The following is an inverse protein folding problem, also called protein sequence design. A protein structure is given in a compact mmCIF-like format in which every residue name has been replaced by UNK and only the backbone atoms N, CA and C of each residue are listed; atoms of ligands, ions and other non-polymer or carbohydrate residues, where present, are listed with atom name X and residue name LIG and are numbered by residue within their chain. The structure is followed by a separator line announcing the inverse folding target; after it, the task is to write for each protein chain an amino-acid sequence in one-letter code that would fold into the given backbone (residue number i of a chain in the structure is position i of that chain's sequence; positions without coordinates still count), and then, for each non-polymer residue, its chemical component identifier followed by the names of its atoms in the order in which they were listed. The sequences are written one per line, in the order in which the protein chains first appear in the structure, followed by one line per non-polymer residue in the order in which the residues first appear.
data_IF_419602743239
#
_entry.id   IF_419602743239
#
_cell.length_a   1.000
_cell.length_b   1.000
_cell.length_c   1.000
_cell.angle_alpha   90.00
_cell.angle_beta   90.00
_cell.angle_gamma   90.00
#
_symmetry.space_group_name_H-M   'P 1'
#
loop_
_entity.id
_entity.type
_entity.pdbx_description
1 polymer ?
#
# COMPACT_ATOMS: atom_id res chain seq x y z
N UNK A 1 -19.77 4.40 10.13
CA UNK A 1 -19.32 4.53 9.13
C UNK A 1 -18.12 4.64 9.11
N UNK A 2 -17.20 3.83 7.88
CA UNK A 2 -16.10 4.22 7.59
C UNK A 2 -15.84 5.35 6.75
N UNK A 3 -15.82 6.22 6.93
CA UNK A 3 -15.20 8.06 6.34
C UNK A 3 -14.27 7.89 5.53
N UNK A 4 -14.46 7.48 4.54
CA UNK A 4 -13.55 7.61 3.26
C UNK A 4 -13.06 9.16 2.89
N UNK A 5 -11.31 9.69 2.95
CA UNK A 5 -11.21 10.80 2.53
C UNK A 5 -10.45 11.03 1.67
N UNK A 6 -10.96 12.37 1.20
CA UNK A 6 -10.08 12.59 -0.26
C UNK A 6 -8.24 12.78 -0.18
N UNK A 7 -7.49 11.78 -0.86
CA UNK A 7 -6.41 11.75 -1.59
C UNK A 7 -5.60 13.32 -1.07
N UNK A 8 -4.13 13.26 0.01
CA UNK A 8 -4.08 14.78 -0.22
C UNK A 8 -3.27 15.61 -1.49
N UNK A 9 -3.44 16.94 -1.69
CA UNK A 9 -3.27 17.67 -3.18
C UNK A 9 -1.78 17.31 -3.32
N UNK A 10 -1.29 17.23 -1.87
CA UNK A 10 0.54 17.48 -1.21
C UNK A 10 1.06 16.46 -1.94
N UNK A 11 0.60 14.96 -2.05
CA UNK A 11 1.07 13.83 -2.59
C UNK A 11 0.32 13.25 -3.63
N UNK A 12 -0.41 13.98 -4.58
CA UNK A 12 -1.36 13.95 -5.79
C UNK A 12 0.06 13.29 -6.95
N UNK A 13 1.07 13.77 -6.62
CA UNK A 13 2.24 13.25 -7.23
C UNK A 13 2.82 11.33 -6.93
N UNK A 14 2.39 11.24 -6.07
CA UNK A 14 2.29 9.91 -6.12
C UNK A 14 1.28 8.81 -6.86
N UNK A 15 0.45 9.32 -7.39
CA UNK A 15 -0.90 8.56 -8.36
C UNK A 15 -0.50 8.60 -9.34
N UNK A 16 0.85 9.55 -9.75
CA UNK A 16 1.18 9.04 -11.61
C UNK A 16 2.16 8.18 -11.93
N UNK A 17 1.98 7.62 -12.70
CA UNK A 17 2.88 6.47 -13.52
C UNK A 17 2.68 5.42 -12.85
N UNK A 18 1.82 5.08 -11.98
CA UNK A 18 1.29 3.91 -11.20
C UNK A 18 1.54 2.70 -12.27
N UNK A 19 2.38 1.66 -11.65
CA UNK A 19 1.96 0.42 -12.62
C UNK A 19 1.60 -0.50 -11.29
N UNK A 20 1.37 -1.71 -12.49
CA UNK A 20 0.00 -2.13 -12.02
C UNK A 20 1.44 -3.46 -11.16
N UNK A 21 0.51 -4.15 -10.08
CA UNK A 21 1.42 -5.19 -9.29
C UNK A 21 0.29 -6.23 -8.97
N UNK A 22 0.89 -7.14 -8.07
CA UNK A 22 -0.34 -8.50 -7.60
C UNK A 22 0.18 -8.08 -6.08
N UNK A 23 -0.90 -8.58 -5.20
CA UNK A 23 -0.93 -8.42 -3.90
C UNK A 23 -1.66 -10.08 -3.31
N UNK A 24 -0.48 -10.35 -2.45
CA UNK A 24 -0.71 -11.96 -1.93
C UNK A 24 -1.47 -11.74 -0.49
N UNK A 25 -2.53 -13.08 -0.43
CA UNK A 25 -3.10 -12.93 0.89
C UNK A 25 -1.76 -13.01 2.17
N UNK A 26 -2.01 -12.77 2.87
CA UNK A 26 -1.25 -13.28 3.77
C UNK A 26 -1.77 -14.37 4.86
N UNK A 27 -1.34 -15.53 4.75
CA UNK A 27 -1.04 -16.36 5.13
C UNK A 27 -1.69 -16.55 6.69
N UNK A 28 -2.52 -16.65 7.31
CA UNK A 28 -2.67 -16.91 8.79
C UNK A 28 -2.83 -18.15 9.00
N UNK A 29 -1.79 -18.31 10.22
CA UNK A 29 -1.51 -19.69 10.75
C UNK A 29 -2.21 -20.14 11.68
N UNK A 30 -3.13 -21.02 11.21
CA UNK A 30 -4.35 -21.69 11.61
C UNK A 30 -3.93 -22.18 12.80
N UNK A 31 -3.82 -22.74 14.16
CA UNK A 31 -3.94 -23.27 15.04
C UNK A 31 -4.81 -24.64 15.08
N UNK A 32 -4.43 -25.88 15.16
CA UNK A 32 -5.13 -26.81 15.20
C UNK A 32 -4.90 -27.84 16.59
N UNK A 33 -5.53 -28.05 17.46
CA UNK A 33 -5.36 -28.61 18.73
C UNK A 33 -4.48 -29.79 18.58
N UNK A 34 -4.79 -30.95 16.90
CA UNK A 34 -4.01 -31.66 16.53
C UNK A 34 -3.16 -31.32 15.68
N UNK A 35 -1.65 -31.54 16.05
CA UNK A 35 -0.66 -31.36 15.56
C UNK A 35 0.35 -29.82 14.98
N UNK A 36 1.16 -29.84 14.21
CA UNK A 36 1.79 -28.68 13.71
C UNK A 36 0.82 -27.58 12.34
N UNK A 37 0.95 -26.00 13.09
CA UNK A 37 0.36 -25.23 12.23
C UNK A 37 0.30 -25.67 10.74
N UNK A 38 -1.13 -25.49 10.09
CA UNK A 38 -1.19 -25.88 9.21
C UNK A 38 -1.47 -25.06 7.88
N UNK A 39 -0.27 -23.75 7.81
CA UNK A 39 -0.71 -22.87 6.98
C UNK A 39 -1.44 -23.38 5.19
N UNK A 40 -2.68 -22.74 5.28
CA UNK A 40 -3.30 -23.20 4.15
C UNK A 40 -2.88 -22.30 2.77
N UNK A 41 -2.93 -22.61 1.71
CA UNK A 41 -2.63 -21.52 0.51
C UNK A 41 -3.62 -20.61 0.74
N UNK A 42 -3.10 -19.40 0.88
CA UNK A 42 -4.55 -18.07 0.91
C UNK A 42 -4.96 -17.42 -0.27
N UNK A 43 -5.94 -16.64 -0.10
CA UNK A 43 -6.72 -16.16 -1.41
C UNK A 43 -5.90 -15.76 -3.03
N UNK A 44 -6.80 -16.12 -3.89
CA UNK A 44 -5.83 -15.60 -5.01
C UNK A 44 -5.66 -14.15 -5.11
N UNK A 45 -4.46 -14.49 -5.52
CA UNK A 45 -3.84 -12.27 -5.67
C UNK A 45 -4.31 -11.73 -6.48
N UNK A 46 -4.61 -10.13 -5.70
CA UNK A 46 -5.15 -9.69 -5.95
C UNK A 46 -4.44 -8.20 -7.13
N UNK A 47 -5.20 -7.88 -7.67
CA UNK A 47 -4.54 -6.68 -8.87
C UNK A 47 -4.16 -5.04 -7.71
N UNK A 48 -2.87 -4.85 -7.52
CA UNK A 48 -3.10 -3.02 -6.94
C UNK A 48 -1.73 -2.83 -7.75
N UNK A 49 -1.68 -1.40 -7.18
CA UNK A 49 -0.80 -0.55 -7.70
C UNK A 49 0.54 0.00 -7.22
N UNK A 50 1.57 0.14 -8.07
CA UNK A 50 3.31 0.59 -7.16
C UNK A 50 3.71 1.59 -7.88
N UNK A 51 4.46 2.55 -7.32
CA UNK A 51 5.21 3.77 -7.35
C UNK A 51 6.24 3.84 -6.99
N UNK A 52 7.29 4.92 -7.45
CA UNK A 52 8.51 5.37 -6.64
C UNK A 52 8.73 6.82 -6.91
N UNK A 53 8.64 7.55 -6.27
CA UNK A 53 8.90 8.97 -5.95
C UNK A 53 10.05 9.57 -4.83
N UNK A 54 10.94 10.64 -5.03
CA UNK A 54 11.14 11.66 -3.87
C UNK A 54 10.08 12.27 -3.17
N UNK A 55 10.50 12.48 -1.94
CA UNK A 55 9.63 12.95 -0.72
C UNK A 55 10.29 14.01 0.40
N UNK A 56 9.96 15.08 0.04
CA UNK A 56 10.68 15.92 1.20
C UNK A 56 10.18 15.39 2.81
N UNK A 57 10.75 15.78 3.90
CA UNK A 57 10.76 15.58 5.13
C UNK A 57 8.91 15.67 5.37
N UNK A 58 8.27 16.41 5.16
CA UNK A 58 6.62 17.16 5.40
C UNK A 58 6.18 16.18 4.78
N UNK A 59 6.33 16.12 3.19
CA UNK A 59 5.03 14.66 2.48
C UNK A 59 5.82 13.33 3.08
N UNK A 60 6.80 13.21 3.38
CA UNK A 60 7.03 11.99 4.79
C UNK A 60 6.43 11.63 5.83
N UNK A 61 5.98 12.35 6.48
CA UNK A 61 5.17 12.62 7.00
C UNK A 61 3.83 12.33 7.13
N UNK A 62 3.42 13.26 6.20
CA UNK A 62 1.72 13.69 5.59
C UNK A 62 1.42 11.85 4.72
N UNK A 63 2.16 11.15 4.38
CA UNK A 63 2.05 9.89 3.77
C UNK A 63 2.36 9.16 4.51
N UNK A 64 3.05 8.88 5.95
CA UNK A 64 2.89 8.11 7.07
C UNK A 64 1.00 8.49 7.54
N UNK A 65 0.86 9.50 7.86
CA UNK A 65 -0.57 10.04 7.95
C UNK A 65 -1.66 9.95 7.48
N UNK A 66 -1.77 8.74 6.44
CA UNK A 66 -2.51 8.18 5.40
C UNK A 66 -2.52 7.06 4.91
N UNK A 67 -1.69 5.93 5.54
CA UNK A 67 -1.29 4.52 5.41
C UNK A 67 -2.31 4.20 5.89
N UNK A 68 -2.67 2.91 5.11
CA UNK A 68 -3.92 2.53 5.47
C UNK A 68 -5.16 2.71 5.71
N UNK A 69 -5.41 3.93 5.75
CA UNK A 69 -6.43 4.78 5.07
C UNK A 69 -7.26 4.50 3.68
N UNK A 70 -8.54 4.48 3.56
CA UNK A 70 -9.57 4.54 2.77
C UNK A 70 -9.77 5.54 2.03
N UNK A 71 -9.14 5.97 0.56
CA UNK A 71 -8.71 7.80 0.01
C UNK A 71 -9.86 7.83 -1.21
N UNK A 72 -10.41 8.45 -1.50
CA UNK A 72 -10.77 8.60 -2.74
C UNK A 72 -9.69 9.01 -3.54
N UNK A 73 -9.27 8.89 -4.79
CA UNK A 73 -8.57 9.83 -5.66
C UNK A 73 -8.82 9.60 -7.42
N UNK A 74 -8.39 10.63 -8.45
CA UNK A 74 -8.18 10.20 -9.62
C UNK A 74 -6.63 9.29 -10.16
N UNK A 75 -6.96 8.27 -10.50
CA UNK A 75 -6.24 7.68 -11.34
C UNK A 75 -6.54 7.43 -12.47
N UNK A 76 -5.64 8.06 -13.85
CA UNK A 76 -5.64 7.93 -15.15
C UNK A 76 -7.14 8.63 -15.50
N UNK A 77 -7.90 9.58 -14.96
CA UNK A 77 -9.19 10.34 -15.45
C UNK A 77 -9.87 9.48 -14.59
N UNK A 78 -10.21 8.46 -13.75
CA UNK A 78 -11.39 7.69 -13.34
C UNK A 78 -11.34 7.76 -11.62
N UNK A 79 -12.40 8.09 -11.05
CA UNK A 79 -11.91 8.31 -9.94
C UNK A 79 -12.22 6.72 -9.11
N UNK A 80 -11.22 6.27 -8.21
CA UNK A 80 -10.59 5.48 -7.62
C UNK A 80 -10.82 5.31 -5.97
N UNK A 81 -11.52 4.30 -5.90
CA UNK A 81 -11.08 4.05 -3.81
C UNK A 81 -9.78 3.30 -3.61
N UNK A 82 -8.96 3.96 -3.38
CA UNK A 82 -7.43 3.27 -3.41
C UNK A 82 -6.96 3.61 -1.65
N UNK A 83 -6.25 2.38 -1.14
CA UNK A 83 -5.32 2.04 0.02
C UNK A 83 -4.22 2.46 0.25
N UNK A 84 -3.31 3.24 0.54
CA UNK A 84 -1.41 3.38 0.57
C UNK A 84 -1.63 1.94 1.43
N UNK A 85 -0.47 1.02 1.24
CA UNK A 85 -0.30 0.33 1.93
C UNK A 85 1.05 0.42 2.95
N UNK A 86 1.73 -0.15 4.00
CA UNK A 86 2.46 -0.08 4.78
C UNK A 86 3.42 -1.08 4.14
N UNK A 87 4.66 -0.63 4.34
CA UNK A 87 5.95 -2.29 4.39
C UNK A 87 5.68 -3.17 5.76
N UNK A 88 5.18 -2.54 6.57
CA UNK A 88 5.35 -3.36 8.02
C UNK A 88 3.87 -3.89 8.72
N UNK A 89 3.46 -4.60 7.21
CA UNK A 89 2.32 -5.78 7.53
C UNK A 89 0.93 -5.07 8.58
N UNK A 90 0.90 -4.28 8.18
CA UNK A 90 -0.68 -3.41 9.33
C UNK A 90 -1.81 -3.49 8.41
N UNK A 91 -1.92 -4.38 7.31
CA UNK A 91 -3.34 -4.64 6.18
C UNK A 91 -3.11 -6.20 6.52
N UNK A 92 -3.86 -6.94 7.82
CA UNK A 92 -4.20 -8.37 8.25
C UNK A 92 -4.54 -9.26 7.50
N UNK A 93 -4.53 -8.91 6.31
CA UNK A 93 -4.84 -9.72 4.95
C UNK A 93 -3.69 -9.78 3.93
N UNK A 94 -3.37 -8.52 3.39
CA UNK A 94 -2.44 -8.59 2.14
C UNK A 94 -1.10 -7.97 2.42
N UNK A 95 -0.28 -8.63 1.58
CA UNK A 95 1.49 -8.27 1.57
C UNK A 95 1.46 -8.50 -0.15
N UNK A 96 2.40 -7.64 -0.41
CA UNK A 96 2.94 -7.81 -2.05
C UNK A 96 3.39 -8.73 -2.07
N UNK A 97 3.32 -9.03 -3.30
CA UNK A 97 3.81 -10.67 -4.09
C UNK A 97 5.27 -10.34 -4.69
N UNK A 98 6.08 -11.32 -4.22
CA UNK A 98 7.38 -10.73 -4.62
C UNK A 98 7.90 -10.21 -5.31
N UNK A 99 8.20 -9.34 -5.51
CA UNK A 99 9.49 -8.43 -5.99
C UNK A 99 9.92 -8.35 -5.17
N UNK A 100 11.30 -7.99 -5.25
CA UNK A 100 12.30 -7.63 -3.79
C UNK A 100 12.42 -6.14 -3.62
N UNK A 101 11.80 -5.33 -2.86
CA UNK A 101 11.59 -3.67 -2.58
C UNK A 101 12.77 -3.57 -1.66
N UNK A 102 14.10 -2.99 -2.29
CA UNK A 102 14.96 -2.13 -1.06
C UNK A 102 14.06 -1.14 -0.52
N UNK A 103 13.43 -0.42 0.65
CA UNK A 103 13.45 0.61 1.55
C UNK A 103 15.09 0.99 1.33
N UNK A 104 15.22 1.67 0.69
CA UNK A 104 16.46 2.44 1.22
C UNK A 104 16.32 3.53 1.68
N UNK A 105 16.16 3.40 3.12
CA UNK A 105 15.98 4.65 4.81
C UNK A 105 16.87 5.45 4.35
N UNK A 106 16.77 6.52 3.69
CA UNK A 106 17.37 7.40 3.61
C UNK A 106 18.37 7.85 5.17
N UNK A 107 19.76 9.06 4.96
CA UNK A 107 20.18 9.10 6.42
C UNK A 107 19.34 10.30 6.71
N UNK A 108 18.85 10.26 8.43
CA UNK A 108 18.32 11.23 9.08
C UNK A 108 18.16 12.65 8.64
N UNK A 109 19.66 12.56 8.85
CA UNK A 109 20.05 13.87 7.55
C UNK A 109 19.59 14.48 6.25
N UNK A 110 18.93 13.50 5.26
CA UNK A 110 18.55 13.21 4.09
C UNK A 110 17.19 14.89 4.21
N UNK A 111 17.63 15.41 3.34
CA UNK A 111 16.77 16.83 2.45
C UNK A 111 15.69 15.91 2.05
N UNK A 112 15.67 14.89 1.36
CA UNK A 112 15.33 14.09 0.06
C UNK A 112 15.03 12.89 0.31
N UNK A 113 14.03 12.10 0.13
CA UNK A 113 13.79 10.32 0.44
C UNK A 113 13.04 9.60 -0.76
N UNK A 114 14.14 9.13 -1.30
CA UNK A 114 13.59 7.92 -2.49
C UNK A 114 12.61 6.67 -1.48
N UNK A 115 11.00 6.70 -2.16
CA UNK A 115 10.20 5.57 -1.21
C UNK A 115 9.62 4.90 -2.60
N UNK A 116 9.94 3.91 -2.45
CA UNK A 116 8.70 2.66 -3.58
C UNK A 116 7.65 2.92 -2.96
N UNK A 117 6.38 2.60 -3.42
CA UNK A 117 5.17 2.56 -2.45
C UNK A 117 4.08 2.05 -3.13
N UNK A 118 3.34 1.35 -2.11
CA UNK A 118 1.50 0.45 -3.06
C UNK A 118 0.64 1.17 -2.72
N UNK A 119 -0.22 0.61 -3.42
CA UNK A 119 -1.75 1.13 -3.78
C UNK A 119 -2.38 -0.60 -3.42
N UNK A 120 -3.03 -0.65 -2.65
CA UNK A 120 -4.59 -1.67 -3.00
C UNK A 120 -5.70 -0.50 -3.52
N UNK A 121 -5.84 -1.13 -4.44
CA UNK A 121 -7.31 -0.55 -5.47
C UNK A 121 -8.36 -1.42 -4.88
N UNK A 122 -9.58 -0.71 -4.13
CA UNK A 122 -10.63 -1.12 -3.45
C UNK A 122 -11.74 -1.07 -4.74
N UNK A 123 -11.98 -0.47 -6.05
CA UNK A 123 -12.32 -0.09 -7.20
C UNK A 123 -13.06 0.89 -7.17
N UNK A 124 -13.30 1.30 -8.52
CA UNK A 124 -13.84 2.47 -8.92
C UNK A 124 -14.79 3.39 -7.90
N UNK A 125 -15.20 4.49 -7.85
CA UNK A 125 -16.40 5.43 -7.04
C UNK A 125 -17.29 5.42 -8.23
N UNK A 126 -18.21 5.12 -8.26
CA UNK A 126 -19.34 5.93 -8.96
C UNK A 126 -20.46 6.98 -8.31
#
# INVERSE_FOLDING_TARGET
MATMMEWPSELAFMLEGLQPTKLQKMAKPTHYDDGPPRTRPDGAPKPGLTGSKDFTAAQRKLMYSVVNRRARCIVNGEARRMTLLEQHAFFPEYKICENGHSFTEGDEESYVWNFSYFFMDDGTIA
#
